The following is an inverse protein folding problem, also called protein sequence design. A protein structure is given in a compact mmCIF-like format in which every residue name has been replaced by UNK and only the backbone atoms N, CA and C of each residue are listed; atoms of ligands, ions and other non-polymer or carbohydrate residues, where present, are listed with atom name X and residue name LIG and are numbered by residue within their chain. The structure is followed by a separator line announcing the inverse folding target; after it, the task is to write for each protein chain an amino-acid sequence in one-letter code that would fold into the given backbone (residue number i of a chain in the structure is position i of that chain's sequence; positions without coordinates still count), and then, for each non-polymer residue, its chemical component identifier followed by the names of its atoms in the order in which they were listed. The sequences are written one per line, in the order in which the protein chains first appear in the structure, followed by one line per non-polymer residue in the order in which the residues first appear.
data_IF_441823039653
#
_entry.id   IF_441823039653
#
_cell.length_a   1.000
_cell.length_b   1.000
_cell.length_c   1.000
_cell.angle_alpha   90.00
_cell.angle_beta   90.00
_cell.angle_gamma   90.00
#
_symmetry.space_group_name_H-M   'P 1'
#
loop_
_entity.id
_entity.type
_entity.pdbx_description
1 polymer ?
#
# COMPACT_ATOMS: atom_id res chain seq x y z
N UNK A 1 3.51 13.29 -0.86
CA UNK A 1 2.99 12.01 -0.32
C UNK A 1 3.19 10.84 -1.31
N UNK A 2 2.97 9.69 -0.75
CA UNK A 2 3.11 8.12 -1.94
C UNK A 2 2.06 7.24 -1.95
N UNK A 3 1.21 6.81 -2.82
CA UNK A 3 0.11 6.07 -2.54
C UNK A 3 0.36 4.72 -3.50
N UNK A 4 0.23 4.01 -2.12
CA UNK A 4 0.51 2.37 -2.57
C UNK A 4 -0.58 1.74 -3.01
N UNK A 5 -0.22 0.82 -4.18
CA UNK A 5 -1.83 -0.14 -4.61
C UNK A 5 -0.77 -1.58 -5.04
N UNK A 6 -1.16 -2.77 -5.04
CA UNK A 6 -1.16 -3.66 -5.84
C UNK A 6 -1.76 -4.08 -7.21
N UNK A 7 -2.11 -3.03 -7.22
CA UNK A 7 -3.01 -3.29 -8.57
C UNK A 7 -2.77 -2.10 -9.58
N UNK A 8 -1.50 -2.00 -10.32
CA UNK A 8 -0.99 -1.34 -11.39
C UNK A 8 -2.03 -0.58 -12.41
N UNK A 9 -2.79 -1.38 -12.82
CA UNK A 9 -4.08 -0.99 -13.53
C UNK A 9 -5.43 0.29 -12.86
N UNK A 10 -5.53 -0.22 -11.12
CA UNK A 10 -6.07 0.83 -10.57
C UNK A 10 -5.21 2.05 -10.47
N UNK A 11 -3.87 2.12 -10.56
CA UNK A 11 -3.03 3.29 -10.47
C UNK A 11 -3.52 4.17 -11.54
N UNK A 12 -3.00 3.66 -12.58
CA UNK A 12 -3.89 4.00 -14.03
C UNK A 12 -5.18 5.00 -13.94
N UNK A 13 -5.82 4.58 -13.15
CA UNK A 13 -7.38 5.29 -12.96
C UNK A 13 -7.31 6.32 -12.32
N UNK A 14 -6.67 6.33 -10.68
CA UNK A 14 -6.47 6.23 -9.84
C UNK A 14 -5.77 7.98 -9.81
N UNK A 15 -4.68 7.89 -10.53
CA UNK A 15 -3.72 8.79 -10.60
C UNK A 15 -4.05 10.05 -11.79
N UNK A 16 -4.54 10.13 -12.89
CA UNK A 16 -5.73 11.38 -13.47
C UNK A 16 -6.99 11.61 -12.87
N UNK A 17 -7.45 11.20 -12.03
CA UNK A 17 -8.49 11.87 -11.01
C UNK A 17 -8.38 12.66 -10.00
N UNK A 18 -6.46 12.09 -9.32
CA UNK A 18 -5.80 12.68 -8.22
C UNK A 18 -5.39 13.98 -8.90
N UNK A 19 -4.88 13.91 -10.16
CA UNK A 19 -4.76 14.99 -11.01
C UNK A 19 -5.04 16.10 -10.90
N UNK A 20 -6.50 16.10 -11.08
CA UNK A 20 -7.16 16.64 -11.29
C UNK A 20 -7.80 17.30 -10.30
N UNK A 21 -8.30 16.59 -9.35
CA UNK A 21 -8.33 17.04 -7.98
C UNK A 21 -7.82 18.05 -7.14
N UNK A 22 -6.42 17.82 -7.08
CA UNK A 22 -5.10 17.98 -6.46
C UNK A 22 -4.32 19.41 -7.68
N UNK A 23 -4.72 19.49 -8.99
CA UNK A 23 -3.94 20.67 -9.70
C UNK A 23 -2.91 20.26 -9.77
N UNK A 24 -2.50 19.03 -9.38
CA UNK A 24 -0.47 18.70 -9.78
C UNK A 24 -0.50 17.17 -10.23
N UNK A 25 0.71 16.98 -11.27
CA UNK A 25 0.83 15.74 -11.47
C UNK A 25 0.71 14.89 -11.15
N UNK A 26 0.21 13.58 -11.04
CA UNK A 26 0.45 12.56 -10.10
C UNK A 26 1.29 11.36 -11.04
N UNK A 27 3.01 11.01 -11.12
CA UNK A 27 3.75 10.22 -11.57
C UNK A 27 3.03 8.87 -11.38
N UNK A 28 3.58 7.78 -12.06
CA UNK A 28 3.07 6.43 -11.92
C UNK A 28 4.16 5.40 -12.15
N UNK A 29 4.84 4.57 -10.70
CA UNK A 29 5.92 3.90 -10.96
C UNK A 29 5.02 2.25 -10.63
N UNK A 30 5.32 1.38 -11.67
CA UNK A 30 4.80 -0.02 -11.77
C UNK A 30 6.05 -0.41 -12.32
N UNK A 31 5.54 -1.73 -12.30
CA UNK A 31 6.96 -3.11 -13.04
C UNK A 31 7.16 -2.58 -14.62
N UNK A 32 6.50 -2.08 -15.32
CA UNK A 32 6.31 -2.07 -17.07
C UNK A 32 7.20 -0.55 -17.03
N UNK A 33 7.38 0.05 -16.21
CA UNK A 33 8.25 1.73 -16.42
C UNK A 33 10.04 1.00 -16.34
N UNK A 34 10.58 1.66 -17.29
CA UNK A 34 12.19 1.21 -17.78
C UNK A 34 12.64 2.08 -16.19
N UNK A 35 13.88 1.30 -16.67
CA UNK A 35 14.78 2.02 -15.27
C UNK A 35 15.55 3.11 -15.57
N UNK A 36 15.97 3.68 -16.49
CA UNK A 36 16.10 5.17 -16.22
C UNK A 36 14.25 5.98 -16.33
N UNK A 37 13.41 5.57 -16.62
CA UNK A 37 12.24 6.76 -16.26
C UNK A 37 11.96 6.53 -14.98
N UNK A 38 12.07 5.16 -14.78
CA UNK A 38 12.00 5.18 -13.05
C UNK A 38 12.69 6.35 -11.72
N UNK A 39 13.96 6.14 -12.57
CA UNK A 39 15.30 6.92 -12.05
C UNK A 39 14.51 8.49 -12.18
N UNK A 40 14.52 8.79 -13.69
CA UNK A 40 14.28 10.45 -13.19
C UNK A 40 12.40 10.68 -12.95
N UNK A 41 11.82 9.78 -12.78
CA UNK A 41 10.84 10.15 -12.03
C UNK A 41 10.47 10.46 -10.17
N UNK A 42 11.66 9.47 -9.37
CA UNK A 42 11.80 9.72 -8.07
C UNK A 42 12.96 10.68 -8.35
N UNK A 43 13.89 11.16 -8.98
CA UNK A 43 14.72 12.59 -9.17
C UNK A 43 13.58 13.41 -9.17
N UNK A 44 13.06 13.76 -9.77
CA UNK A 44 11.90 14.85 -10.35
C UNK A 44 10.99 15.05 -8.80
N UNK A 45 10.57 13.86 -8.57
CA UNK A 45 9.85 13.62 -7.34
C UNK A 45 10.47 14.15 -5.65
N UNK A 46 11.84 13.70 -6.07
CA UNK A 46 12.65 14.32 -4.89
C UNK A 46 12.95 15.79 -4.68
N UNK A 47 13.37 16.43 -6.21
CA UNK A 47 13.74 17.44 -5.74
C UNK A 47 12.38 18.48 -6.07
N UNK A 48 11.54 18.58 -6.44
CA UNK A 48 10.42 19.32 -6.44
C UNK A 48 9.72 20.20 -5.03
N UNK A 49 9.89 21.54 -5.18
CA UNK A 49 9.45 21.62 -4.10
C UNK A 49 7.39 22.18 -3.98
N UNK A 50 6.83 22.07 -2.87
CA UNK A 50 5.95 22.59 -2.71
C UNK A 50 4.83 21.06 -2.35
N UNK A 51 3.72 21.02 -2.26
CA UNK A 51 3.07 19.76 -2.51
C UNK A 51 3.16 18.79 -3.50
N UNK A 52 3.27 17.49 -3.42
CA UNK A 52 3.48 16.00 -4.49
C UNK A 52 2.94 14.82 -4.05
N UNK A 53 2.14 13.95 -5.08
CA UNK A 53 1.83 13.00 -5.22
C UNK A 53 2.73 12.12 -6.13
N UNK A 54 2.68 10.96 -5.43
CA UNK A 54 3.53 9.82 -6.38
C UNK A 54 2.68 8.38 -6.38
N UNK A 55 2.12 8.10 -6.60
CA UNK A 55 1.42 6.47 -7.27
C UNK A 55 2.52 5.12 -7.58
N UNK A 56 2.47 4.38 -6.59
CA UNK A 56 3.96 3.26 -6.99
C UNK A 56 3.08 2.05 -6.96
N UNK A 57 2.99 1.03 -7.48
CA UNK A 57 2.57 -0.10 -7.75
C UNK A 57 3.72 -1.15 -6.25
N UNK A 58 3.33 -1.67 -5.20
CA UNK A 58 3.61 -2.46 -4.15
C UNK A 58 4.79 -3.48 -5.11
N UNK A 59 4.47 -4.15 -6.19
CA UNK A 59 5.63 -4.83 -6.86
C UNK A 59 6.52 -4.40 -7.27
N UNK A 60 6.61 -2.61 -7.57
CA UNK A 60 7.83 -2.25 -7.94
C UNK A 60 8.36 -1.60 -6.95
N UNK A 61 7.77 -1.14 -5.50
CA UNK A 61 8.35 -0.75 -4.51
C UNK A 61 9.72 -1.37 -4.32
N UNK A 62 9.70 -2.96 -4.86
CA UNK A 62 10.74 -3.63 -4.28
C UNK A 62 12.15 -3.58 -4.85
N UNK A 63 12.21 -2.24 -5.39
CA UNK A 63 13.41 -1.88 -6.31
C UNK A 63 14.11 -0.59 -5.70
N UNK A 64 14.82 -0.69 -3.89
CA UNK A 64 15.61 0.68 -3.70
C UNK A 64 15.11 1.78 -3.89
N UNK A 65 13.83 2.29 -4.38
CA UNK A 65 13.41 3.75 -4.15
C UNK A 65 13.36 3.90 -3.02
N UNK A 66 14.14 5.21 -2.74
CA UNK A 66 14.76 6.58 -1.81
C UNK A 66 13.53 7.94 -2.10
N UNK A 67 12.38 7.30 -0.78
CA UNK A 67 11.01 8.25 -1.06
C UNK A 67 10.89 9.37 0.09
N UNK A 68 12.16 9.98 1.24
CA UNK A 68 12.22 10.66 1.80
C UNK A 68 11.42 11.81 1.96
N UNK A 69 11.66 12.55 0.73
CA UNK A 69 10.43 13.32 0.67
C UNK A 69 9.33 13.28 0.93
N UNK A 70 8.58 12.29 0.81
CA UNK A 70 7.05 12.22 1.16
C UNK A 70 7.28 11.94 2.85
N UNK A 71 6.40 12.34 3.49
CA UNK A 71 5.50 12.39 4.96
C UNK A 71 4.30 11.75 5.08
N UNK A 72 3.66 11.42 3.81
CA UNK A 72 2.09 10.46 4.15
C UNK A 72 2.39 9.19 2.91
N UNK A 73 2.03 8.45 3.80
CA UNK A 73 1.96 7.03 2.58
C UNK A 73 0.93 6.91 2.74
N UNK A 74 0.04 6.30 1.79
CA UNK A 74 -1.69 5.86 1.96
C UNK A 74 -1.27 4.35 1.32
N UNK A 75 -1.72 3.50 1.90
CA UNK A 75 -1.95 2.05 1.40
C UNK A 75 -3.31 1.76 0.83
N UNK A 76 -3.85 1.99 -0.13
CA UNK A 76 -4.73 1.93 -1.12
C UNK A 76 -5.82 0.83 -1.30
N UNK A 77 -4.87 -0.33 -0.64
CA UNK A 77 -5.36 -1.59 -0.60
C UNK A 77 -4.11 -2.87 0.03
N UNK A 78 -5.44 -3.65 1.13
CA UNK A 78 -4.22 -4.69 1.40
C UNK A 78 -3.52 -5.45 0.74
N UNK A 79 -2.45 -5.62 1.39
CA UNK A 79 -1.80 -7.10 0.99
C UNK A 79 -1.64 -7.79 2.14
N UNK A 80 -1.59 -9.26 1.75
CA UNK A 80 -2.05 -10.08 2.46
C UNK A 80 -0.63 -10.34 3.32
N UNK A 81 0.65 -10.07 2.82
CA UNK A 81 2.00 -9.97 3.88
C UNK A 81 2.27 -8.64 4.73
N UNK A 82 2.10 -8.38 5.48
CA UNK A 82 2.26 -7.18 6.36
C UNK A 82 3.64 -6.92 5.33
N UNK A 83 4.34 -8.05 5.97
CA UNK A 83 6.04 -7.19 5.65
C UNK A 83 5.85 -6.64 4.03
N UNK A 84 5.50 -7.00 3.04
CA UNK A 84 5.25 -6.27 1.67
C UNK A 84 4.82 -4.74 1.96
N UNK A 85 3.62 -3.96 2.91
CA UNK A 85 3.19 -2.99 3.34
C UNK A 85 4.72 -2.46 3.76
N UNK A 86 5.02 -2.97 5.11
CA UNK A 86 6.06 -2.36 5.70
C UNK A 86 7.14 -2.00 4.80
N UNK A 87 7.96 -2.84 4.30
CA UNK A 87 8.78 -2.41 2.96
C UNK A 87 8.60 -1.36 2.50
N UNK A 88 7.37 -1.65 1.94
CA UNK A 88 6.86 -0.32 0.72
C UNK A 88 7.26 1.40 1.46
N UNK A 89 6.32 1.07 3.18
CA UNK A 89 6.18 2.02 3.87
C UNK A 89 8.21 2.82 4.48
N UNK A 90 8.81 1.98 4.59
CA UNK A 90 10.46 2.22 4.59
C UNK A 90 11.04 2.68 4.11
N UNK A 91 10.54 2.56 2.24
CA UNK A 91 11.26 3.65 1.45
C UNK A 91 10.82 5.41 1.67
N UNK A 92 9.53 5.14 2.68
CA UNK A 92 9.51 6.83 2.83
C UNK A 92 10.68 6.81 4.38
N UNK A 93 9.73 6.19 5.23
CA UNK A 93 11.04 6.05 6.27
C UNK A 93 12.14 5.53 6.46
N UNK A 94 12.86 6.25 6.05
CA UNK A 94 14.62 5.78 6.09
C UNK A 94 15.57 6.79 6.38
N UNK A 95 16.47 6.34 6.87
CA UNK A 95 18.01 7.58 6.85
C UNK A 95 18.03 8.84 6.12
N UNK A 96 17.51 10.31 6.45
CA UNK A 96 17.55 11.63 5.72
C UNK A 96 16.10 11.48 6.05
N UNK A 97 14.89 10.97 6.59
CA UNK A 97 13.98 12.05 6.77
C UNK A 97 13.83 12.38 7.99
N UNK A 98 13.35 13.60 8.06
CA UNK A 98 13.37 14.86 9.26
C UNK A 98 12.13 15.39 9.09
N UNK A 99 10.65 14.19 9.07
CA UNK A 99 9.36 14.72 9.25
C UNK A 99 9.26 13.65 9.95
N UNK A 100 8.12 13.86 10.76
CA UNK A 100 6.91 12.84 11.25
C UNK A 100 6.14 12.18 9.80
N UNK A 101 6.37 10.69 9.60
CA UNK A 101 5.71 9.85 8.81
C UNK A 101 4.25 9.47 9.05
N UNK A 102 3.52 9.77 8.26
CA UNK A 102 2.41 9.24 9.17
C UNK A 102 1.45 7.88 7.53
N UNK A 103 1.25 6.85 8.05
CA UNK A 103 1.06 5.55 6.95
C UNK A 103 -0.55 5.71 7.71
N UNK A 104 -1.31 5.64 6.53
CA UNK A 104 -3.13 5.34 6.22
C UNK A 104 -2.83 4.12 5.32
N UNK A 105 -4.11 3.47 6.00
CA UNK A 105 -3.94 2.43 5.54
C UNK A 105 -5.86 2.47 5.75
N UNK A 106 -5.98 2.13 4.13
CA UNK A 106 -7.72 1.95 4.20
C UNK A 106 -8.25 0.87 3.83
N UNK A 107 -9.33 0.77 4.06
CA UNK A 107 -9.67 -0.98 4.21
C UNK A 107 -11.85 -0.81 4.26
N UNK A 108 -12.00 -1.43 3.00
CA UNK A 108 -13.30 -1.02 2.90
C UNK A 108 -13.84 -2.66 3.84
N UNK A 109 -14.73 -2.07 4.68
CA UNK A 109 -15.70 -2.87 5.99
C UNK A 109 -16.56 -3.68 5.41
N UNK A 110 -16.63 -4.76 5.60
CA UNK A 110 -17.47 -5.70 5.13
C UNK A 110 -17.07 -6.94 4.69
N UNK A 111 -15.81 -6.73 3.30
CA UNK A 111 -15.06 -7.41 2.68
C UNK A 111 -13.39 -8.03 2.92
N UNK A 112 -13.30 -8.95 2.49
CA UNK A 112 -12.09 -9.79 2.33
C UNK A 112 -10.87 -8.87 3.52
N UNK A 113 -11.19 -7.21 2.62
CA UNK A 113 -9.67 -6.32 3.60
C UNK A 113 -9.69 -6.24 4.67
N UNK A 114 -11.32 -6.39 5.65
CA UNK A 114 -11.22 -6.05 6.74
C UNK A 114 -10.69 -7.26 7.37
N UNK A 115 -10.84 -8.45 7.11
CA UNK A 115 -10.78 -9.85 8.03
C UNK A 115 -9.08 -9.72 7.44
N UNK A 116 -8.56 -9.46 6.90
CA UNK A 116 -6.84 -9.24 6.55
C UNK A 116 -6.64 -8.19 7.18
N UNK A 117 -7.44 -7.27 7.35
CA UNK A 117 -7.00 -6.31 8.37
C UNK A 117 -6.85 -6.95 10.15
N UNK A 118 -7.76 -7.27 10.14
CA UNK A 118 -8.22 -8.02 11.62
C UNK A 118 -6.47 -9.29 12.21
N UNK A 119 -6.57 -10.44 10.67
CA UNK A 119 -5.50 -11.25 11.24
C UNK A 119 -4.32 -10.30 11.21
N UNK A 120 -4.08 -9.33 10.39
CA UNK A 120 -2.70 -8.55 10.67
C UNK A 120 -2.48 -7.80 12.02
N UNK A 121 -3.29 -7.38 12.68
CA UNK A 121 -3.88 -6.83 14.05
C UNK A 121 -3.29 -7.77 14.76
N UNK A 122 -3.84 -9.15 14.88
CA UNK A 122 -3.52 -10.10 15.81
C UNK A 122 -2.53 -10.73 16.04
N UNK A 123 -1.58 -10.73 14.86
CA UNK A 123 -0.42 -11.12 14.47
C UNK A 123 0.53 -10.21 15.11
N UNK A 124 0.26 -8.59 14.86
CA UNK A 124 1.37 -7.67 15.49
C UNK A 124 1.44 -7.80 16.98
N UNK A 125 0.19 -7.94 17.62
CA UNK A 125 -0.31 -8.07 19.23
C UNK A 125 0.67 -9.42 19.58
N UNK A 126 0.96 -10.71 18.64
CA UNK A 126 1.19 -11.52 19.05
C UNK A 126 2.62 -11.94 18.80
N UNK A 127 3.49 -10.73 18.32
CA UNK A 127 4.80 -10.35 17.84
C UNK A 127 5.91 -10.95 18.47
N UNK A 128 5.57 -11.94 19.44
CA UNK A 128 6.64 -11.96 20.82
C UNK A 128 6.87 -13.75 20.56
N UNK A 129 6.01 -14.22 19.61
CA UNK A 129 5.91 -15.98 19.08
C UNK A 129 5.71 -15.94 17.64
N UNK A 130 6.71 -16.78 16.77
CA UNK A 130 6.91 -17.40 15.94
C UNK A 130 5.85 -16.94 14.52
N UNK A 131 6.60 -15.91 13.66
CA UNK A 131 6.13 -15.67 12.54
C UNK A 131 5.57 -16.60 11.49
N UNK A 132 4.48 -17.10 11.90
CA UNK A 132 3.85 -17.92 10.42
C UNK A 132 3.23 -16.71 9.46
N UNK A 133 3.55 -16.87 8.44
CA UNK A 133 2.68 -16.42 7.34
C UNK A 133 1.56 -16.07 7.05
N UNK A 134 1.06 -15.12 6.63
CA UNK A 134 -0.56 -14.85 6.23
C UNK A 134 -0.80 -16.14 5.51
N UNK A 135 -0.10 -16.31 3.86
CA UNK A 135 -0.27 -17.38 3.50
C UNK A 135 -0.41 -18.84 3.46
N UNK A 136 0.55 -19.11 4.83
CA UNK A 136 0.16 -19.98 5.25
C UNK A 136 -1.00 -20.25 6.38
N UNK A 137 -1.53 -19.58 6.60
CA UNK A 137 -2.89 -19.71 7.63
C UNK A 137 -4.08 -19.70 6.54
N UNK A 138 -4.26 -19.14 4.99
CA UNK A 138 -4.72 -19.42 4.04
C UNK A 138 -5.13 -20.78 4.00
N UNK A 139 -3.50 -21.11 3.19
CA UNK A 139 -3.29 -22.27 2.88
C UNK A 139 -3.96 -23.62 3.91
N UNK A 140 -4.11 -23.21 4.88
CA UNK A 140 -4.31 -24.41 6.15
C UNK A 140 -5.78 -24.11 6.42
N UNK A 141 -6.39 -23.11 5.77
CA UNK A 141 -8.03 -23.21 6.18
C UNK A 141 -8.99 -23.98 5.24
N UNK A 142 -9.65 -24.88 6.06
CA UNK A 142 -10.86 -25.46 5.24
C UNK A 142 -11.24 -24.72 3.96
N UNK A 143 -12.50 -25.35 3.53
CA UNK A 143 -12.99 -24.86 1.99
C UNK A 143 -14.15 -24.40 2.65
N UNK A 144 -14.76 -24.65 4.01
CA UNK A 144 -15.91 -23.76 4.54
C UNK A 144 -15.17 -22.50 5.17
N UNK A 145 -14.38 -22.58 5.76
CA UNK A 145 -13.33 -21.74 6.49
C UNK A 145 -13.00 -20.55 5.38
N UNK A 146 -12.76 -20.65 4.45
CA UNK A 146 -12.06 -20.27 2.99
C UNK A 146 -13.14 -19.44 2.54
N UNK A 147 -14.09 -20.05 2.67
CA UNK A 147 -15.70 -19.53 1.53
C UNK A 147 -16.03 -18.28 2.79
N UNK A 148 -16.18 -19.02 3.88
CA UNK A 148 -16.86 -17.55 4.74
C UNK A 148 -15.66 -16.49 5.55
N UNK A 149 -14.49 -16.84 4.91
CA UNK A 149 -13.33 -15.81 5.08
C UNK A 149 -13.46 -15.12 3.70
N UNK A 150 -13.99 -15.27 2.25
CA UNK A 150 -14.05 -14.48 1.41
C UNK A 150 -15.53 -13.91 1.00
N UNK A 151 -16.43 -14.12 2.21
CA UNK A 151 -17.71 -13.78 1.68
C UNK A 151 -18.07 -12.31 2.04
N UNK A 152 -18.45 -11.75 1.54
CA UNK A 152 -19.14 -10.50 1.55
C UNK A 152 -20.03 -10.22 2.35
N UNK A 153 -19.73 -9.52 3.62
CA UNK A 153 -20.49 -9.12 4.15
C UNK A 153 -21.54 -7.78 4.17
N UNK A 154 -22.54 -7.89 3.19
CA UNK A 154 -23.34 -6.80 2.74
C UNK A 154 -23.86 -5.59 3.58
N UNK A 155 -24.76 -6.35 4.96
CA UNK A 155 -25.09 -5.14 6.14
C UNK A 155 -23.61 -4.51 6.36
N UNK A 156 -22.96 -5.35 6.76
CA UNK A 156 -20.96 -3.95 7.40
C UNK A 156 -21.21 -3.09 6.12
N UNK A 157 -21.09 -3.64 4.90
CA UNK A 157 -20.40 -2.84 4.15
C UNK A 157 -21.02 -1.54 3.59
N UNK A 158 -22.47 -1.48 4.39
CA UNK A 158 -23.49 -0.34 3.88
C UNK A 158 -23.55 0.75 5.32
N UNK A 159 -22.66 0.34 5.95
CA UNK A 159 -22.47 1.27 7.13
C UNK A 159 -23.93 2.11 7.55
N UNK A 160 -25.12 0.92 8.24
CA UNK A 160 -25.63 1.13 9.62
C UNK A 160 -25.18 0.89 10.87
#
# INVERSE_FOLDING_TARGET
MVVFSQYATFLRRLAPHLAGELGLPVPILHGGVSRPRRDAIVEQFSEERGPGVLAVSLRAGGTGLNLVRANHVIHFDRWWNPAVEDQASDRVWRIGQTRGVVVHTLVCPGTIEERIATVIENKRALAGSVVTSTETLITTMSNDDLAAFVSLDVAGATGK
#
